data_IF_871550436659
#
_entry.id   IF_871550436659
#
_cell.length_a   1.000
_cell.length_b   1.000
_cell.length_c   1.000
_cell.angle_alpha   90.00
_cell.angle_beta   90.00
_cell.angle_gamma   90.00
#
_symmetry.space_group_name_H-M   'P 1'
#
loop_
_entity.id
_entity.type
_entity.pdbx_description
1 polymer ?
#
# COMPACT_ATOMS: atom_id res chain seq x y z
N UNK A 1 31.56 1.68 12.83
CA UNK A 1 31.16 0.49 12.08
C UNK A 1 29.26 0.53 12.17
N UNK A 2 29.00 1.07 10.75
CA UNK A 2 27.56 0.77 10.71
C UNK A 2 27.01 -0.63 10.99
N UNK A 3 25.82 -0.64 11.62
CA UNK A 3 24.58 -1.65 11.85
C UNK A 3 24.31 -2.01 10.49
N UNK A 4 24.74 -3.43 9.97
CA UNK A 4 24.12 -3.57 8.64
C UNK A 4 22.32 -3.70 9.37
N UNK A 5 22.12 -2.17 8.47
CA UNK A 5 20.39 -2.31 8.28
C UNK A 5 19.48 -3.84 8.12
N UNK A 6 19.25 -4.57 9.18
CA UNK A 6 18.15 -6.10 8.32
C UNK A 6 17.13 -5.58 8.36
N UNK A 7 16.87 -4.99 6.81
CA UNK A 7 15.47 -4.63 6.42
C UNK A 7 14.90 -5.78 6.38
N UNK A 8 13.76 -5.22 7.21
CA UNK A 8 12.42 -6.35 7.00
C UNK A 8 11.25 -6.81 5.92
N UNK A 9 10.44 -7.59 5.18
CA UNK A 9 9.69 -7.60 4.13
C UNK A 9 8.63 -6.45 4.74
N UNK A 10 8.31 -5.93 3.43
CA UNK A 10 6.87 -4.75 4.04
C UNK A 10 5.45 -5.35 3.47
N UNK A 11 5.03 -5.87 4.07
CA UNK A 11 3.75 -6.27 3.51
C UNK A 11 2.65 -5.37 2.48
N UNK A 12 3.24 -4.35 3.02
CA UNK A 12 2.49 -3.00 2.56
C UNK A 12 3.29 -2.97 0.84
N UNK A 13 4.52 -2.98 0.37
CA UNK A 13 4.84 -2.73 -0.20
C UNK A 13 5.09 -4.29 -1.69
N UNK A 14 4.86 -5.60 -0.92
CA UNK A 14 4.96 -6.62 -1.20
C UNK A 14 3.42 -6.70 -1.65
N UNK A 15 2.22 -6.45 -1.16
CA UNK A 15 0.75 -6.22 -1.52
C UNK A 15 0.79 -5.11 -3.00
N UNK A 16 1.48 -3.89 -3.32
CA UNK A 16 0.68 -3.05 -4.39
C UNK A 16 1.84 -4.01 -5.18
N UNK A 17 3.04 -4.54 -5.65
CA UNK A 17 3.55 -5.29 -6.28
C UNK A 17 2.79 -6.21 -7.03
N UNK A 18 2.30 -6.98 -5.58
CA UNK A 18 1.20 -8.19 -5.87
C UNK A 18 0.67 -7.79 -7.45
N UNK A 19 -0.22 -6.31 -6.99
CA UNK A 19 -1.59 -5.99 -7.67
C UNK A 19 -1.25 -5.62 -9.39
N UNK A 20 0.22 -5.68 -9.97
CA UNK A 20 0.48 -5.24 -10.83
C UNK A 20 0.59 -6.53 -11.79
N UNK A 21 -0.45 -5.92 -12.74
CA UNK A 21 -1.06 -7.02 -13.81
C UNK A 21 -0.01 -7.45 -14.65
N UNK A 22 0.12 -8.75 -15.85
CA UNK A 22 0.95 -8.88 -16.78
C UNK A 22 0.48 -7.99 -18.18
N UNK A 23 1.75 -7.91 -18.59
CA UNK A 23 1.96 -6.97 -19.65
C UNK A 23 1.07 -7.48 -20.98
N UNK A 24 0.99 -9.28 -20.74
CA UNK A 24 0.86 -9.69 -21.82
C UNK A 24 -0.73 -10.48 -21.20
N UNK A 25 -0.95 -10.87 -20.22
CA UNK A 25 -2.18 -11.21 -19.84
C UNK A 25 -2.53 -10.18 -18.78
N UNK A 26 -3.64 -8.66 -18.86
CA UNK A 26 -3.93 -8.42 -17.77
C UNK A 26 -4.95 -9.27 -16.78
N UNK A 27 -5.34 -10.16 -16.84
CA UNK A 27 -6.14 -11.30 -15.79
C UNK A 27 -4.91 -12.23 -14.88
N UNK A 28 -3.57 -11.98 -15.26
CA UNK A 28 -2.81 -12.75 -14.58
C UNK A 28 -2.06 -11.40 -13.65
N UNK A 29 -1.22 -11.65 -12.33
CA UNK A 29 -0.20 -11.23 -11.71
C UNK A 29 0.95 -11.20 -12.96
N UNK A 30 1.50 -9.86 -13.05
CA UNK A 30 3.02 -9.69 -13.10
C UNK A 30 4.21 -10.66 -12.22
N UNK A 31 3.77 -10.37 -10.83
CA UNK A 31 4.34 -10.83 -9.78
C UNK A 31 3.80 -12.07 -9.00
N UNK A 32 3.61 -13.30 -9.47
CA UNK A 32 3.07 -14.02 -8.44
C UNK A 32 4.01 -14.97 -7.70
N UNK A 33 5.46 -14.29 -7.17
CA UNK A 33 6.11 -14.87 -5.77
C UNK A 33 5.51 -13.66 -4.87
N UNK A 34 4.66 -12.38 -5.23
CA UNK A 34 4.30 -11.29 -4.15
C UNK A 34 2.69 -12.45 -3.82
N UNK A 35 2.16 -12.69 -4.76
CA UNK A 35 0.71 -12.85 -4.20
C UNK A 35 0.74 -14.24 -3.64
N UNK A 36 1.67 -14.86 -3.48
CA UNK A 36 1.90 -16.34 -2.94
C UNK A 36 2.62 -15.74 -1.66
N UNK A 37 3.72 -15.07 -1.70
CA UNK A 37 3.69 -14.98 -0.59
C UNK A 37 2.49 -13.95 0.59
N UNK A 38 1.63 -13.06 -0.03
CA UNK A 38 0.72 -13.04 0.62
C UNK A 38 0.16 -13.90 1.40
N UNK A 39 -0.75 -14.80 0.34
CA UNK A 39 -0.68 -15.94 0.82
C UNK A 39 -0.31 -16.58 2.35
N UNK A 40 0.58 -16.85 2.06
CA UNK A 40 1.68 -17.47 3.52
C UNK A 40 2.06 -17.09 4.42
N UNK A 41 1.87 -15.62 4.32
CA UNK A 41 2.40 -14.95 5.70
C UNK A 41 1.00 -13.97 6.48
N UNK A 42 0.26 -14.42 6.23
CA UNK A 42 -1.22 -14.05 7.20
C UNK A 42 -0.96 -14.16 8.90
N UNK A 43 -0.34 -12.82 9.62
CA UNK A 43 -0.63 -13.70 11.07
C UNK A 43 -1.90 -13.89 11.71
N UNK A 44 -1.65 -14.79 12.92
CA UNK A 44 -2.46 -15.36 13.49
C UNK A 44 -3.95 -14.41 14.16
N UNK A 45 -3.27 -13.12 14.19
CA UNK A 45 -5.04 -12.18 13.99
C UNK A 45 -5.18 -11.90 13.23
N UNK A 46 -4.87 -12.23 12.05
CA UNK A 46 -5.84 -11.70 10.98
C UNK A 46 -5.10 -10.92 9.96
N UNK A 47 -4.06 -10.17 10.95
CA UNK A 47 -3.78 -9.00 10.37
C UNK A 47 -2.07 -8.92 8.93
N UNK A 48 -1.31 -8.00 8.66
CA UNK A 48 0.29 -8.45 7.74
C UNK A 48 0.51 -7.50 8.19
N UNK A 49 1.69 -7.68 8.51
CA UNK A 49 2.90 -6.41 8.84
C UNK A 49 4.02 -7.10 9.71
N UNK A 50 4.60 -6.36 10.72
CA UNK A 50 5.32 -6.89 11.55
C UNK A 50 5.20 -7.95 12.71
N UNK A 51 5.91 -9.36 12.56
CA UNK A 51 6.09 -10.13 13.80
C UNK A 51 5.73 -9.33 15.05
N UNK A 52 5.03 -9.65 16.08
CA UNK A 52 5.31 -9.03 17.03
C UNK A 52 5.35 -7.68 17.53
N UNK A 53 4.48 -6.80 16.82
CA UNK A 53 4.11 -5.55 16.48
C UNK A 53 3.81 -4.68 18.06
N UNK A 54 4.47 -3.59 18.40
CA UNK A 54 4.39 -2.94 19.40
C UNK A 54 2.66 -2.49 19.05
N UNK A 55 1.80 -2.30 20.24
CA UNK A 55 0.23 -1.87 20.20
C UNK A 55 0.07 -0.36 19.82
N UNK A 56 0.90 0.36 19.69
CA UNK A 56 1.27 1.82 19.16
C UNK A 56 1.11 1.56 17.47
N UNK A 57 1.30 0.74 16.86
CA UNK A 57 1.76 0.70 15.64
C UNK A 57 0.62 -0.63 14.73
N UNK A 58 -0.48 -0.07 15.65
CA UNK A 58 -2.01 -0.58 14.51
C UNK A 58 -1.83 0.09 13.36
N UNK A 59 -1.64 1.18 13.24
CA UNK A 59 -2.23 1.59 12.00
C UNK A 59 -1.31 1.32 11.33
N UNK A 60 0.06 1.04 11.37
CA UNK A 60 0.98 0.20 9.91
C UNK A 60 -0.23 -1.23 9.72
N UNK A 61 -0.43 -1.84 10.64
CA UNK A 61 -0.93 -3.28 10.31
C UNK A 61 -2.12 -3.02 9.45
N UNK A 62 -3.31 -2.08 9.89
CA UNK A 62 -4.14 -1.71 9.18
C UNK A 62 -3.78 -1.55 7.57
N UNK A 63 -2.78 -0.53 7.46
CA UNK A 63 -2.48 -0.09 5.74
C UNK A 63 -1.84 -1.59 5.06
N UNK A 64 -0.74 -2.45 5.66
CA UNK A 64 -0.43 -3.75 4.93
C UNK A 64 -1.62 -4.65 5.17
N UNK A 65 -2.39 -4.42 5.78
CA UNK A 65 -3.72 -5.52 5.80
C UNK A 65 -5.25 -5.44 4.84
N UNK A 66 -4.84 -3.84 4.68
CA UNK A 66 -6.00 -3.09 3.88
C UNK A 66 -5.39 -3.76 2.63
N UNK A 67 -4.29 -3.30 2.02
CA UNK A 67 -3.41 -3.48 0.86
C UNK A 67 -3.36 -5.03 0.54
N UNK A 68 -2.81 -6.11 1.49
CA UNK A 68 -2.43 -7.88 1.52
C UNK A 68 -4.42 -7.85 0.71
N UNK A 69 -5.37 -7.31 1.40
CA UNK A 69 -6.87 -7.73 0.96
C UNK A 69 -7.02 -7.29 -0.31
N UNK A 70 -7.02 -6.26 -0.49
CA UNK A 70 -7.07 -5.68 -2.36
C UNK A 70 -5.90 -6.01 -3.24
N UNK A 71 -5.06 -7.06 -2.69
CA UNK A 71 -4.10 -7.64 -3.83
C UNK A 71 -4.67 -9.17 -3.93
N UNK A 72 -5.41 -9.75 -2.91
CA UNK A 72 -5.92 -11.17 -2.70
C UNK A 72 -7.49 -10.99 -3.63
N UNK A 73 -7.90 -10.00 -3.27
CA UNK A 73 -9.43 -9.78 -3.92
C UNK A 73 -8.94 -9.11 -5.57
N UNK A 74 -8.10 -8.08 -5.87
CA UNK A 74 -8.13 -8.23 -6.99
C UNK A 74 -7.80 -9.71 -8.02
N UNK A 75 -7.10 -10.55 -7.43
CA UNK A 75 -6.92 -12.07 -8.07
C UNK A 75 -7.80 -13.11 -7.64
N UNK A 76 -9.13 -12.49 -7.02
CA UNK A 76 -10.10 -13.94 -6.70
C UNK A 76 -9.68 -14.79 -5.98
N UNK A 77 -8.54 -14.64 -5.09
CA UNK A 77 -7.45 -15.85 -4.25
C UNK A 77 -7.75 -15.60 -2.89
N UNK A 78 -7.63 -16.47 -1.85
CA UNK A 78 -7.48 -16.27 -0.58
C UNK A 78 -8.65 -15.74 0.06
N UNK A 79 -9.43 -15.90 -0.19
CA UNK A 79 -10.97 -15.55 0.60
C UNK A 79 -10.92 -16.25 2.06
N UNK A 80 -10.45 -16.71 2.44
CA UNK A 80 -10.09 -17.29 4.06
C UNK A 80 -9.48 -15.97 4.67
N UNK A 81 -8.14 -16.18 4.24
CA UNK A 81 -7.48 -14.68 4.30
C UNK A 81 -8.33 -13.38 4.64
N UNK A 82 -9.17 -13.15 3.15
CA UNK A 82 -9.66 -11.91 3.26
C UNK A 82 -10.56 -11.49 4.19
N UNK A 83 -11.34 -12.51 4.80
CA UNK A 83 -12.07 -12.59 5.70
C UNK A 83 -11.58 -12.35 7.31
N UNK A 84 -10.81 -13.33 7.55
CA UNK A 84 -10.01 -13.10 8.70
C UNK A 84 -8.66 -11.49 8.09
N UNK A 85 -8.70 -11.14 7.93
CA UNK A 85 -8.07 -10.06 7.30
C UNK A 85 -9.22 -8.28 7.55
N UNK A 86 -10.18 -8.49 7.10
CA UNK A 86 -11.42 -7.62 7.43
C UNK A 86 -11.77 -8.02 8.88
N UNK A 87 -12.10 -9.06 9.69
CA UNK A 87 -12.00 -9.08 11.15
C UNK A 87 -11.21 -8.37 11.98
N UNK A 88 -9.66 -8.47 11.36
CA UNK A 88 -8.23 -7.58 12.47
C UNK A 88 -9.06 -6.36 12.07
N UNK A 89 -9.25 -6.00 10.73
CA UNK A 89 -9.63 -4.22 10.44
C UNK A 89 -11.06 -3.77 11.59
N UNK A 90 -11.76 -4.70 11.70
CA UNK A 90 -13.10 -4.44 12.16
C UNK A 90 -12.81 -4.03 13.66
N UNK A 91 -11.94 -5.29 14.28
CA UNK A 91 -11.55 -5.19 15.54
C UNK A 91 -10.66 -4.11 16.18
N UNK A 92 -9.96 -3.44 14.95
CA UNK A 92 -8.61 -3.02 15.10
C UNK A 92 -9.28 -0.67 14.65
N UNK A 93 -10.62 -0.85 14.73
CA UNK A 93 -10.78 0.50 14.01
C UNK A 93 -10.51 1.68 14.76
N UNK A 94 -10.96 1.07 16.31
CA UNK A 94 -11.06 2.22 17.13
C UNK A 94 -9.51 3.08 17.43
N UNK A 95 -8.45 2.14 16.77
CA UNK A 95 -7.02 2.34 16.10
C UNK A 95 -6.79 3.63 15.51
N UNK A 96 -7.78 3.87 14.27
CA UNK A 96 -7.57 4.72 13.72
C UNK A 96 -7.46 6.46 14.05
N UNK A 97 -8.33 6.65 15.12
CA UNK A 97 -8.31 8.08 15.86
C UNK A 97 -7.95 7.79 17.22
N UNK A 98 -7.20 7.53 17.65
CA UNK A 98 -6.20 6.73 18.96
C UNK A 98 -4.80 7.88 18.39
N UNK A 99 -4.77 9.08 19.26
CA UNK A 99 -3.55 10.29 19.00
C UNK A 99 -2.39 9.08 19.86
N UNK A 100 -2.62 8.11 20.89
CA UNK A 100 -1.60 6.94 21.11
C UNK A 100 -0.65 6.47 19.89
N UNK A 101 -1.76 6.11 18.86
CA UNK A 101 -1.31 5.62 17.75
C UNK A 101 0.11 6.22 17.13
N UNK A 102 1.07 5.93 16.49
CA UNK A 102 1.74 6.22 15.59
C UNK A 102 1.07 6.12 13.96
N UNK A 103 1.11 6.96 13.35
CA UNK A 103 0.65 7.24 12.17
C UNK A 103 1.84 7.23 11.41
N UNK A 104 2.01 5.93 10.45
CA UNK A 104 2.88 5.89 9.44
C UNK A 104 2.58 7.37 8.49
N UNK A 105 4.10 7.51 7.74
CA UNK A 105 3.79 8.07 6.46
C UNK A 105 2.44 8.53 5.35
N UNK A 106 2.07 9.39 5.61
CA UNK A 106 0.68 9.83 4.48
C UNK A 106 -0.55 8.71 4.70
N UNK A 107 -0.63 7.82 5.65
CA UNK A 107 -1.18 7.57 6.73
C UNK A 107 -3.22 8.07 6.32
N UNK A 108 -2.99 9.56 6.61
CA UNK A 108 -3.99 10.24 6.18
C UNK A 108 -4.70 10.65 5.04
N UNK A 109 -4.04 9.79 3.85
CA UNK A 109 -4.22 10.28 2.48
C UNK A 109 -4.23 8.50 1.86
N UNK A 110 -3.31 7.76 2.28
CA UNK A 110 -3.18 6.43 1.64
C UNK A 110 -4.27 5.28 2.19
N UNK A 111 -4.77 5.75 3.56
CA UNK A 111 -5.38 4.65 3.50
C UNK A 111 -6.86 4.81 3.51
N UNK A 112 -7.24 6.15 3.68
CA UNK A 112 -8.90 6.57 2.96
C UNK A 112 -9.18 6.21 1.45
N UNK A 113 -7.73 6.63 0.90
CA UNK A 113 -7.18 6.01 -0.77
C UNK A 113 -7.75 4.45 -1.17
N UNK A 114 -7.44 3.91 0.15
CA UNK A 114 -7.23 2.18 -0.50
C UNK A 114 -8.97 1.37 0.19
N UNK A 115 -9.37 2.48 0.83
CA UNK A 115 -10.68 2.45 1.26
C UNK A 115 -11.99 2.73 -0.14
N UNK A 116 -11.74 3.76 -1.12
CA UNK A 116 -12.48 3.84 -1.92
C UNK A 116 -11.99 2.65 -3.33
N UNK A 117 -10.85 2.36 -2.80
CA UNK A 117 -10.18 1.24 -4.15
C UNK A 117 -10.69 0.01 -3.90
N UNK A 118 -11.06 -0.35 -2.43
CA UNK A 118 -11.84 -1.41 -1.69
C UNK A 118 -13.64 -1.62 -2.36
N UNK A 119 -14.25 -0.22 -1.98
CA UNK A 119 -15.52 0.08 -2.76
C UNK A 119 -15.01 -0.07 -4.57
N UNK A 120 -14.26 0.38 -5.17
CA UNK A 120 -14.53 0.34 -6.61
C UNK A 120 -14.45 -1.59 -6.98
N UNK A 121 -13.85 -2.05 -5.93
CA UNK A 121 -13.36 -3.71 -5.88
C UNK A 121 -14.71 -4.43 -5.66
N UNK A 122 -15.94 -3.72 -5.21
CA UNK A 122 -16.89 -4.30 -4.75
C UNK A 122 -16.70 -5.17 -3.62
N UNK A 123 -15.58 -4.67 -2.73
CA UNK A 123 -15.69 -5.37 -1.33
C UNK A 123 -15.49 -4.50 -0.60
N UNK A 124 -16.68 -4.60 0.21
CA UNK A 124 -17.52 -4.43 1.75
C UNK A 124 -16.47 -4.41 2.40
N UNK A 125 -16.35 -3.20 3.51
CA UNK A 125 -15.62 -3.44 4.26
C UNK A 125 -16.45 -3.05 5.53
N UNK A 126 -15.81 -3.20 6.85
CA UNK A 126 -16.42 -3.19 8.04
C UNK A 126 -16.67 -2.02 9.01
N UNK A 127 -16.41 -0.80 8.15
CA UNK A 127 -16.31 0.47 8.39
C UNK A 127 -18.21 1.04 8.97
N UNK A 128 -18.40 1.59 9.60
CA UNK A 128 -20.00 2.25 9.21
C UNK A 128 -19.59 3.81 8.82
N UNK A 129 -21.03 4.36 8.76
CA UNK A 129 -21.13 5.56 8.00
C UNK A 129 -20.24 6.75 8.76
N UNK A 130 -19.84 6.77 10.20
CA UNK A 130 -19.32 7.67 11.48
C UNK A 130 -17.68 7.22 10.96
N UNK A 131 -17.15 6.32 10.58
CA UNK A 131 -16.00 5.33 10.46
C UNK A 131 -15.49 6.41 9.32
N UNK A 132 -16.43 5.96 8.01
CA UNK A 132 -15.58 6.42 6.59
C UNK A 132 -15.86 8.17 6.84
N UNK A 133 -16.64 9.25 7.44
CA UNK A 133 -16.26 10.25 7.72
C UNK A 133 -15.31 11.04 8.46
N UNK A 134 -14.99 10.38 9.51
CA UNK A 134 -13.83 10.69 10.01
C UNK A 134 -12.52 10.43 8.88
N UNK A 135 -12.56 9.49 8.81
CA UNK A 135 -11.55 8.69 7.69
C UNK A 135 -11.34 10.09 6.48
N UNK A 136 -12.17 9.94 5.60
CA UNK A 136 -12.30 11.26 4.78
C UNK A 136 -12.08 12.40 5.32
N UNK A 137 -12.38 12.66 6.55
CA UNK A 137 -12.40 13.98 6.83
C UNK A 137 -10.99 14.26 7.11
N UNK A 138 -10.45 13.48 8.14
CA UNK A 138 -8.40 13.99 7.91
C UNK A 138 -8.31 14.04 7.04
N UNK A 139 -8.29 12.91 5.70
CA UNK A 139 -7.82 13.25 4.26
C UNK A 139 -7.69 14.51 3.59
N UNK A 140 -9.63 14.94 3.88
CA UNK A 140 -9.98 16.48 3.59
C UNK A 140 -8.41 17.47 3.93
N UNK A 141 -8.57 17.42 5.13
CA UNK A 141 -7.59 18.51 6.25
C UNK A 141 -6.34 18.57 5.73
N UNK A 142 -5.77 16.89 5.12
CA UNK A 142 -4.27 16.85 5.25
C UNK A 142 -3.82 17.09 3.68
N UNK A 143 -4.62 16.79 2.71
CA UNK A 143 -4.98 17.50 1.42
C UNK A 143 -4.92 18.92 1.32
N UNK A 144 -5.73 19.80 1.96
CA UNK A 144 -6.35 20.71 2.19
C UNK A 144 -4.74 21.76 2.62
N UNK A 145 -4.48 21.22 3.73
CA UNK A 145 -3.03 22.02 3.73
C UNK A 145 -1.78 21.49 3.43
N UNK A 146 -1.72 20.70 2.54
CA UNK A 146 -0.84 20.34 1.59
C UNK A 146 -0.83 21.29 0.01
N UNK A 147 -1.67 21.29 -0.35
CA UNK A 147 -2.62 22.49 -1.49
C UNK A 147 -2.36 23.68 -1.04
N UNK A 148 -2.26 24.07 0.31
CA UNK A 148 -2.75 25.33 1.08
C UNK A 148 -1.14 26.07 0.90
N UNK A 149 -0.05 25.20 1.37
CA UNK A 149 1.54 25.37 1.45
C UNK A 149 1.87 25.44 0.11
N UNK A 150 1.35 24.78 -1.14
CA UNK A 150 1.60 24.96 -2.37
C UNK A 150 3.11 24.50 -2.50
N UNK A 151 3.91 24.24 -1.86
CA UNK A 151 5.33 24.04 -1.66
C UNK A 151 5.84 23.05 -2.49
N UNK A 152 7.10 22.75 -3.10
CA UNK A 152 8.17 21.69 -3.59
C UNK A 152 7.97 20.89 -2.75
N UNK A 153 8.23 20.93 -1.91
CA UNK A 153 8.26 20.01 -0.54
C UNK A 153 6.62 18.81 -0.62
N UNK A 154 5.45 19.83 -0.31
CA UNK A 154 3.81 19.01 -0.63
C UNK A 154 3.85 18.56 -1.84
N UNK A 155 3.73 18.85 -2.78
CA UNK A 155 4.08 18.18 -4.38
C UNK A 155 5.20 16.90 -4.29
N UNK A 156 6.08 16.74 -3.71
CA UNK A 156 7.02 15.90 -3.49
C UNK A 156 6.40 14.64 -2.60
N UNK A 157 5.65 14.99 -1.62
CA UNK A 157 5.10 14.24 -0.23
C UNK A 157 3.80 13.79 -1.08
N UNK A 158 2.98 14.31 -1.65
CA UNK A 158 1.70 13.81 -2.31
C UNK A 158 2.28 13.26 -3.43
N UNK A 159 3.15 13.23 -4.64
CA UNK A 159 3.14 12.21 -5.70
C UNK A 159 4.05 10.96 -5.03
N UNK A 160 4.44 11.10 -3.80
CA UNK A 160 5.21 9.92 -2.83
C UNK A 160 4.19 8.95 -2.90
N UNK A 161 2.80 9.16 -2.50
CA UNK A 161 2.01 8.67 -1.78
C UNK A 161 0.51 8.38 -3.11
N UNK A 162 1.02 8.41 -4.00
CA UNK A 162 0.64 8.34 -5.44
C UNK A 162 -0.44 6.62 -5.25
N UNK A 163 0.60 6.04 -4.97
CA UNK A 163 0.04 4.59 -5.45
C UNK A 163 -1.38 4.55 -4.49
N UNK A 164 -2.33 5.24 -3.80
CA UNK A 164 -3.38 4.91 -3.12
C UNK A 164 -4.49 6.22 -3.24
N UNK A 165 -3.69 6.99 -4.42
CA UNK A 165 -4.74 8.10 -4.59
C UNK A 165 -4.69 8.23 -6.21
N UNK A 166 -5.00 7.21 -6.64
CA UNK A 166 -6.06 6.36 -7.79
C UNK A 166 -5.52 7.35 -9.08
N UNK A 167 -6.91 7.49 -9.69
CA UNK A 167 -7.17 8.60 -10.93
C UNK A 167 -6.91 10.17 -10.51
N UNK A 168 -6.31 10.12 -9.44
CA UNK A 168 -6.22 11.61 -8.86
C UNK A 168 -4.66 11.85 -9.29
N UNK A 169 -3.98 11.05 -9.30
CA UNK A 169 -2.67 11.36 -9.66
C UNK A 169 -2.23 11.26 -11.25
N UNK A 170 -1.20 13.17 -11.15
CA UNK A 170 -0.96 13.38 -12.61
C UNK A 170 0.03 12.59 -12.75
N UNK A 171 -0.03 10.97 -13.24
CA UNK A 171 1.62 10.74 -13.30
C UNK A 171 2.35 10.86 -14.00
N UNK A 172 2.09 11.65 -15.38
CA UNK A 172 3.09 12.57 -16.13
C UNK A 172 4.27 13.28 -15.14
N UNK A 173 3.24 13.82 -14.03
CA UNK A 173 4.04 14.90 -13.46
C UNK A 173 5.04 14.18 -12.22
N UNK A 174 4.40 12.83 -11.80
CA UNK A 174 4.98 12.02 -10.78
C UNK A 174 5.87 11.44 -11.64
N UNK A 175 6.29 11.09 -12.87
CA UNK A 175 7.56 10.26 -13.39
C UNK A 175 8.95 11.29 -13.26
N UNK A 176 8.58 12.72 -13.40
CA UNK A 176 9.47 13.67 -13.07
C UNK A 176 10.83 13.39 -11.64
N UNK A 177 9.84 12.47 -10.72
CA UNK A 177 10.96 11.98 -9.60
C UNK A 177 11.13 10.60 -9.57
N UNK A 178 11.15 10.19 -10.93
CA UNK A 178 11.62 8.49 -11.50
C UNK A 178 13.44 8.80 -11.19
N UNK A 179 13.82 8.01 -10.36
CA UNK A 179 15.32 7.99 -10.39
C UNK A 179 15.95 7.39 -11.06
N UNK A 180 17.62 7.07 -11.02
CA UNK A 180 18.14 6.39 -11.94
C UNK A 180 17.76 5.10 -12.08
N UNK A 181 17.83 4.23 -10.84
CA UNK A 181 17.38 3.38 -10.72
C UNK A 181 15.75 2.50 -11.06
N UNK A 182 15.60 3.53 -12.08
CA UNK A 182 13.57 3.11 -12.20
C UNK A 182 12.39 3.48 -11.27
N UNK A 183 12.97 3.74 -10.11
CA UNK A 183 12.11 3.65 -8.75
C UNK A 183 11.62 4.69 -8.75
N UNK A 184 10.21 5.23 -8.49
CA UNK A 184 9.98 6.76 -7.61
C UNK A 184 10.22 6.46 -6.37
N UNK A 185 11.07 7.69 -6.10
CA UNK A 185 11.29 7.62 -4.17
C UNK A 185 11.98 6.51 -3.52
N UNK A 186 12.56 5.93 -4.55
CA UNK A 186 12.60 4.58 -3.80
C UNK A 186 11.40 3.65 -3.23
N UNK A 187 10.37 3.87 -3.42
CA UNK A 187 9.32 3.49 -2.81
C UNK A 187 8.97 2.20 -4.25
N UNK A 188 8.71 0.86 -3.91
CA UNK A 188 8.02 -0.07 -4.33
C UNK A 188 6.57 0.01 -4.44
N UNK A 189 6.21 0.42 -3.58
CA UNK A 189 4.36 0.60 -3.42
C UNK A 189 3.78 1.79 -4.81
N UNK A 190 4.86 2.70 -4.67
CA UNK A 190 4.62 3.96 -5.27
C UNK A 190 4.98 3.35 -6.76
N UNK A 191 6.19 2.75 -6.89
CA UNK A 191 6.86 2.30 -8.38
C UNK A 191 5.56 1.05 -9.06
N UNK A 192 5.05 -0.02 -8.38
CA UNK A 192 4.33 -0.73 -8.71
C UNK A 192 3.09 0.05 -9.72
N UNK A 193 2.79 1.13 -8.75
CA UNK A 193 1.30 1.75 -9.17
C UNK A 193 1.65 2.57 -10.38
N UNK A 194 2.51 3.36 -10.54
CA UNK A 194 3.34 3.78 -11.78
C UNK A 194 3.16 2.74 -13.08
N UNK A 195 3.82 1.50 -12.27
CA UNK A 195 3.85 0.35 -13.62
C UNK A 195 2.57 0.00 -14.35
N UNK A 196 1.36 -0.04 -13.19
CA UNK A 196 -0.21 -0.19 -13.50
C UNK A 196 -0.64 0.79 -14.41
N UNK A 197 -0.07 2.44 -14.27
CA UNK A 197 -1.09 3.32 -15.06
C UNK A 197 -0.55 3.44 -16.41
N UNK A 198 1.11 3.05 -16.39
CA UNK A 198 2.06 3.83 -17.69
C UNK A 198 2.26 2.55 -18.02
N UNK A 199 2.89 1.75 -17.55
CA UNK A 199 3.55 0.18 -18.50
C UNK A 199 4.94 1.02 -18.72
N UNK A 200 5.61 1.62 -17.30
CA UNK A 200 6.96 2.08 -17.72
C UNK A 200 8.18 0.90 -17.51
N UNK A 201 8.87 1.02 -18.73
CA UNK A 201 10.15 -0.30 -18.94
C UNK A 201 11.11 -0.10 -17.21
N UNK A 202 11.42 1.48 -16.72
CA UNK A 202 12.28 1.66 -15.96
C UNK A 202 11.23 1.06 -14.51
N UNK A 203 10.63 1.41 -14.20
CA UNK A 203 9.49 0.38 -13.13
C UNK A 203 9.53 -0.62 -13.16
N UNK A 204 9.65 -1.29 -14.30
CA UNK A 204 9.82 -2.89 -14.31
C UNK A 204 10.80 -3.22 -13.73
N UNK A 205 11.47 -2.59 -14.62
CA UNK A 205 13.33 -3.54 -13.94
C UNK A 205 13.45 -3.27 -12.54
N UNK A 206 13.46 -2.33 -12.20
CA UNK A 206 13.65 -1.72 -10.53
C UNK A 206 12.82 -2.99 -9.79
N UNK A 207 11.83 -3.31 -10.07
CA UNK A 207 10.87 -4.27 -9.30
C UNK A 207 11.37 -5.56 -9.26
N UNK A 208 11.62 -6.13 -10.95
CA UNK A 208 12.14 -7.22 -11.16
C UNK A 208 13.56 -7.57 -10.16
N UNK A 209 14.68 -5.85 -10.40
CA UNK A 209 15.67 -6.40 -9.59
C UNK A 209 15.47 -6.44 -8.21
N UNK A 210 14.54 -5.85 -7.53
CA UNK A 210 14.28 -6.09 -6.15
C UNK A 210 14.00 -7.75 -5.91
N UNK A 211 12.86 -8.45 -6.44
CA UNK A 211 12.52 -9.88 -6.77
C UNK A 211 13.52 -10.71 -6.88
N UNK A 212 14.82 -10.14 -7.56
CA UNK A 212 15.99 -11.09 -7.68
C UNK A 212 16.85 -10.68 -6.28
N UNK A 213 16.60 -10.47 -5.41
CA UNK A 213 17.73 -9.82 -4.44
C UNK A 213 16.79 -11.05 -3.17
N UNK A 214 15.62 -10.92 -3.29
CA UNK A 214 14.65 -11.69 -2.47
C UNK A 214 14.05 -12.52 -2.99
N UNK A 215 14.18 -13.79 -2.91
CA UNK A 215 13.96 -15.15 -3.42
C UNK A 215 12.65 -15.58 -3.45
N UNK A 216 11.89 -15.19 -2.09
CA UNK A 216 10.91 -15.45 -1.13
C UNK A 216 9.39 -14.84 -2.09
N UNK A 217 9.74 -13.94 -2.78
CA UNK A 217 8.38 -12.67 -3.29
C UNK A 217 8.05 -12.06 -2.80
N UNK A 218 8.67 -11.64 -1.12
CA UNK A 218 8.90 -10.66 -0.28
C UNK A 218 9.65 -9.34 -0.89
N UNK A 219 9.20 -8.21 -0.83
CA UNK A 219 9.43 -6.75 -1.12
C UNK A 219 10.06 -5.91 0.00
N UNK A 220 11.43 -5.81 0.78
CA UNK A 220 12.24 -4.87 1.45
C UNK A 220 11.76 -3.58 1.05
#
# INVERSE_FOLDING_TARGET
>A
MFDKVELSVSSYDTAWVAMVPSLDSPHAPLFPGCLKWLLDNQLYDGSWGLLHRDPSLTKDALSSTLASILALKRWGVGEGQIKEGLHFIESSLGSINDEKQWSPIGFDIIFPGMVEYARDMDLVLPLTSSDLDTIFRHRDLELERCYQSNSNGSKAYLASLSEAMGGLSDWKTIMNYQRKNGSLFNSPSTTASALIHLQDINCLNYLQMLLMKHGDGGIL
#
